data_IF_435673221341
#
_entry.id   IF_435673221341
#
_cell.length_a   1.000
_cell.length_b   1.000
_cell.length_c   1.000
_cell.angle_alpha   90.00
_cell.angle_beta   90.00
_cell.angle_gamma   90.00
#
_symmetry.space_group_name_H-M   'P 1'
#
loop_
_entity.id
_entity.type
_entity.pdbx_description
1 polymer ?
#
# COMPACT_ATOMS: atom_id res chain seq x y z
N UNK A 1 11.60 43.64 31.44
CA UNK A 1 10.69 44.28 31.97
C UNK A 1 10.38 42.82 32.64
N UNK A 2 10.50 42.15 33.55
CA UNK A 2 9.87 42.42 34.36
C UNK A 2 7.97 42.42 34.17
N UNK A 3 7.74 41.50 34.84
CA UNK A 3 6.33 40.95 35.48
C UNK A 3 5.08 42.13 35.78
N UNK A 4 3.95 41.89 35.40
CA UNK A 4 2.49 41.77 36.19
C UNK A 4 1.41 41.13 35.75
N UNK A 5 0.86 40.21 36.75
CA UNK A 5 -0.44 39.56 36.48
C UNK A 5 -1.58 39.99 37.74
N UNK A 6 -2.50 40.53 37.09
CA UNK A 6 -3.74 40.58 38.40
C UNK A 6 -4.37 39.80 38.22
N UNK A 7 -4.71 38.13 38.81
CA UNK A 7 -5.98 37.71 39.57
C UNK A 7 -7.25 37.74 39.06
N UNK A 8 -8.14 36.55 38.85
CA UNK A 8 -9.19 35.69 39.90
C UNK A 8 -10.58 36.92 40.04
N UNK A 9 -11.51 36.77 39.99
CA UNK A 9 -12.23 35.21 40.01
C UNK A 9 -13.86 35.49 39.56
N UNK A 10 -14.30 34.64 39.50
CA UNK A 10 -15.31 33.16 40.32
C UNK A 10 -15.68 32.49 39.01
N UNK A 11 -16.35 31.04 39.82
CA UNK A 11 -17.42 30.31 39.04
C UNK A 11 -19.21 31.10 39.83
N UNK A 12 -20.38 30.26 39.15
CA UNK A 12 -20.76 28.94 39.84
C UNK A 12 -21.47 28.23 38.61
N UNK A 13 -21.21 26.75 38.96
CA UNK A 13 -21.56 25.78 38.45
C UNK A 13 -22.79 25.61 37.77
N UNK A 14 -23.00 24.45 36.68
CA UNK A 14 -23.69 23.64 36.54
C UNK A 14 -23.26 22.47 35.46
N UNK A 15 -23.52 21.19 36.20
CA UNK A 15 -22.74 20.20 35.10
C UNK A 15 -23.48 19.45 34.28
N UNK A 16 -22.48 19.15 33.46
CA UNK A 16 -22.55 18.14 32.19
C UNK A 16 -21.75 17.21 31.88
N UNK A 17 -22.07 16.25 32.75
CA UNK A 17 -21.90 14.97 32.33
C UNK A 17 -21.69 14.13 30.73
N UNK A 18 -20.87 14.78 29.71
CA UNK A 18 -20.77 13.81 28.53
C UNK A 18 -20.32 12.13 28.89
N UNK A 19 -21.34 11.25 28.38
CA UNK A 19 -20.76 9.81 28.70
C UNK A 19 -19.87 9.28 27.70
N UNK A 20 -18.45 9.03 28.05
CA UNK A 20 -18.16 8.17 26.78
C UNK A 20 -18.14 6.69 26.73
N UNK A 21 -18.89 5.90 25.94
CA UNK A 21 -19.16 4.77 26.07
C UNK A 21 -17.78 4.16 26.22
N UNK A 22 -17.16 3.54 27.02
CA UNK A 22 -15.16 2.94 26.88
C UNK A 22 -16.02 1.54 26.31
N UNK A 23 -15.10 1.37 25.24
CA UNK A 23 -14.95 0.23 24.24
C UNK A 23 -14.60 -0.85 24.84
N UNK A 24 -14.53 -1.33 25.76
CA UNK A 24 -13.66 -2.70 26.40
C UNK A 24 -13.56 -3.76 25.56
N UNK A 25 -12.45 -4.10 25.34
CA UNK A 25 -12.31 -5.67 24.67
C UNK A 25 -12.41 -6.86 25.51
N UNK A 26 -13.24 -7.70 25.14
CA UNK A 26 -13.26 -9.14 25.94
C UNK A 26 -13.80 -10.11 24.92
N UNK A 27 -12.48 -10.59 24.09
CA UNK A 27 -13.11 -12.25 23.17
C UNK A 27 -11.49 -12.74 22.74
N UNK A 28 -10.83 -13.15 23.57
CA UNK A 28 -9.44 -14.51 22.97
C UNK A 28 -9.90 -15.55 23.02
N UNK A 29 -9.52 -16.64 21.70
CA UNK A 29 -10.18 -17.79 21.90
C UNK A 29 -11.13 -18.04 21.64
N UNK A 30 -11.07 -18.63 20.64
CA UNK A 30 -12.04 -20.41 19.84
C UNK A 30 -12.02 -20.30 18.69
N UNK A 31 -11.18 -20.74 17.83
CA UNK A 31 -11.06 -21.17 16.26
C UNK A 31 -9.90 -21.43 16.26
N UNK A 32 -10.13 -23.05 15.26
CA UNK A 32 -8.78 -23.65 14.44
C UNK A 32 -9.43 -23.50 13.29
N UNK A 33 -8.40 -23.50 12.05
CA UNK A 33 -8.42 -23.46 10.59
C UNK A 33 -9.05 -22.34 10.35
N UNK A 34 -8.20 -21.44 8.87
CA UNK A 34 -8.72 -20.07 8.91
C UNK A 34 -9.79 -20.44 7.85
N UNK A 35 -10.66 -20.08 7.72
CA UNK A 35 -11.69 -19.29 7.06
C UNK A 35 -12.06 -17.48 7.12
N UNK A 36 -11.93 -16.60 6.14
CA UNK A 36 -11.61 -14.74 6.70
C UNK A 36 -12.93 -14.72 7.45
N UNK A 37 -13.13 -14.29 8.27
CA UNK A 37 -14.08 -13.69 8.75
C UNK A 37 -13.85 -12.64 9.85
N UNK A 38 -13.42 -11.74 9.70
CA UNK A 38 -13.25 -9.97 10.69
C UNK A 38 -14.47 -9.17 10.32
N UNK A 39 -15.58 -9.36 11.03
CA UNK A 39 -16.47 -7.98 11.34
C UNK A 39 -16.65 -7.46 12.69
N UNK A 40 -16.79 -5.87 13.38
CA UNK A 40 -16.77 -5.47 14.26
C UNK A 40 -18.68 -5.71 14.80
N UNK A 41 -19.11 -6.08 15.46
CA UNK A 41 -20.41 -6.18 15.89
C UNK A 41 -20.56 -5.25 17.26
N UNK A 42 -21.28 -4.03 16.33
CA UNK A 42 -22.33 -3.24 16.73
C UNK A 42 -23.52 -3.82 18.08
N UNK A 43 -23.34 -3.72 18.96
CA UNK A 43 -24.34 -4.22 20.21
C UNK A 43 -25.38 -2.94 20.51
N UNK A 44 -26.49 -3.01 19.45
CA UNK A 44 -27.67 -2.00 20.09
C UNK A 44 -28.66 -2.63 20.36
N UNK A 45 -29.10 -2.76 21.81
CA UNK A 45 -29.79 -2.49 22.80
C UNK A 45 -31.25 -1.50 22.78
N UNK A 46 -32.27 -1.78 22.21
CA UNK A 46 -33.58 -1.22 22.15
C UNK A 46 -34.38 -1.25 24.00
N UNK A 47 -34.34 -0.74 24.83
CA UNK A 47 -35.54 -1.07 25.34
C UNK A 47 -36.95 -1.26 25.20
N UNK A 48 -37.88 -2.18 25.52
CA UNK A 48 -39.17 -2.21 25.10
C UNK A 48 -40.11 -1.02 25.26
N UNK A 49 -40.61 -0.64 24.05
CA UNK A 49 -41.59 -0.20 24.55
C UNK A 49 -42.91 -0.75 24.86
N UNK A 50 -43.31 0.30 26.03
CA UNK A 50 -44.81 0.42 26.68
C UNK A 50 -45.97 -0.16 25.87
N UNK A 51 -46.51 -0.95 25.98
CA UNK A 51 -47.99 -0.87 25.14
C UNK A 51 -49.29 0.41 25.79
N UNK A 52 -49.47 1.26 24.87
CA UNK A 52 -50.74 2.06 24.61
C UNK A 52 -51.69 1.46 24.10
N UNK A 53 -53.06 1.48 24.32
CA UNK A 53 -53.65 0.63 23.67
C UNK A 53 -54.44 1.81 22.41
N UNK A 54 -54.84 1.49 21.17
CA UNK A 54 -55.46 2.41 20.54
C UNK A 54 -54.51 2.39 19.00
N UNK A 55 -54.07 1.97 18.07
CA UNK A 55 -53.47 2.04 17.17
C UNK A 55 -54.06 1.14 16.10
N UNK A 56 -54.15 0.93 15.10
CA UNK A 56 -55.02 -0.07 13.65
C UNK A 56 -54.37 -0.66 13.53
N UNK A 57 -54.58 -2.34 12.95
CA UNK A 57 -53.63 -3.14 12.35
C UNK A 57 -53.72 -2.80 10.48
N UNK A 58 -52.72 -2.58 10.36
CA UNK A 58 -51.63 -2.50 8.96
C UNK A 58 -50.57 -3.67 9.16
N UNK A 59 -50.15 -3.97 7.81
CA UNK A 59 -49.94 -5.04 7.53
C UNK A 59 -48.58 -5.24 7.79
N UNK A 60 -48.52 -6.81 9.01
CA UNK A 60 -46.93 -7.32 8.95
C UNK A 60 -46.37 -7.77 7.35
N UNK A 61 -45.10 -7.47 6.77
CA UNK A 61 -44.44 -7.50 5.70
C UNK A 61 -44.15 -9.72 5.93
N UNK A 62 -44.51 -10.68 5.53
CA UNK A 62 -44.75 -11.89 5.68
C UNK A 62 -43.29 -12.11 5.00
N UNK A 63 -41.98 -12.19 6.14
CA UNK A 63 -40.66 -13.08 5.75
C UNK A 63 -40.73 -14.24 5.64
N UNK A 64 -40.03 -14.82 4.79
CA UNK A 64 -39.53 -15.74 4.26
C UNK A 64 -38.33 -16.15 5.00
N UNK A 65 -38.75 -17.56 5.72
CA UNK A 65 -37.23 -18.29 6.27
C UNK A 65 -36.40 -18.74 5.56
N UNK A 66 -35.31 -18.71 5.21
CA UNK A 66 -34.56 -19.59 4.66
C UNK A 66 -33.75 -20.40 5.61
N UNK A 67 -33.39 -22.09 5.43
CA UNK A 67 -33.24 -22.83 5.84
C UNK A 67 -31.95 -23.02 6.35
N UNK A 68 -30.91 -21.93 6.27
CA UNK A 68 -29.51 -22.36 7.25
C UNK A 68 -29.51 -21.26 8.43
N UNK A 69 -29.62 -22.45 9.40
CA UNK A 69 -29.28 -22.13 11.17
C UNK A 69 -28.16 -22.96 11.43
N UNK A 70 -28.17 -22.27 12.17
CA UNK A 70 -26.77 -22.88 12.98
C UNK A 70 -26.45 -22.74 14.38
N UNK A 71 -26.42 -23.58 15.51
CA UNK A 71 -26.10 -23.78 16.46
C UNK A 71 -25.44 -23.15 17.26
N UNK A 72 -24.93 -22.29 18.06
CA UNK A 72 -23.71 -21.25 18.74
C UNK A 72 -23.84 -21.19 20.18
N UNK A 73 -22.87 -21.47 20.79
CA UNK A 73 -22.46 -21.60 22.14
C UNK A 73 -22.53 -20.37 22.69
N UNK A 74 -23.12 -19.28 23.46
CA UNK A 74 -22.53 -18.00 24.18
C UNK A 74 -22.17 -18.16 25.51
N UNK A 75 -20.94 -17.75 25.51
CA UNK A 75 -20.88 -17.81 27.11
C UNK A 75 -20.87 -16.33 27.39
N UNK A 76 -22.11 -15.75 28.56
CA UNK A 76 -22.70 -14.59 29.23
C UNK A 76 -22.00 -14.67 30.72
N UNK A 77 -21.98 -13.41 31.18
CA UNK A 77 -21.56 -13.67 32.66
C UNK A 77 -22.83 -14.57 33.69
N UNK A 78 -23.40 -15.09 33.27
CA UNK A 78 -24.35 -15.65 34.37
C UNK A 78 -24.61 -17.38 33.47
N UNK A 79 -23.37 -17.98 32.76
CA UNK A 79 -23.51 -18.98 32.34
C UNK A 79 -22.91 -19.34 30.70
N UNK A 80 -23.39 -20.01 30.34
CA UNK A 80 -23.14 -20.85 28.87
C UNK A 80 -24.57 -21.41 28.57
N UNK A 81 -24.95 -20.57 27.53
CA UNK A 81 -26.29 -20.98 26.92
C UNK A 81 -25.70 -21.30 25.35
N UNK A 82 -26.96 -22.14 25.27
CA UNK A 82 -27.46 -22.19 23.75
C UNK A 82 -28.33 -21.45 23.26
N UNK A 83 -28.31 -20.24 21.51
CA UNK A 83 -29.11 -20.06 20.70
C UNK A 83 -29.00 -20.30 19.18
N UNK A 84 -29.77 -20.14 18.50
CA UNK A 84 -30.26 -20.97 17.74
C UNK A 84 -29.90 -19.69 16.65
N UNK A 85 -28.65 -19.27 15.81
CA UNK A 85 -28.60 -18.15 14.07
C UNK A 85 -29.58 -18.46 13.57
N UNK A 86 -30.54 -17.58 12.47
CA UNK A 86 -31.27 -17.48 11.80
C UNK A 86 -30.76 -15.95 10.88
N UNK A 87 -30.40 -16.16 9.79
CA UNK A 87 -30.61 -15.99 8.40
C UNK A 87 -31.77 -15.02 7.91
N UNK A 88 -32.43 -14.13 7.90
CA UNK A 88 -33.48 -13.13 7.39
C UNK A 88 -33.29 -12.17 6.47
N UNK A 89 -33.57 -13.16 5.37
CA UNK A 89 -33.49 -12.89 3.60
C UNK A 89 -34.66 -11.79 3.35
N UNK A 90 -34.43 -10.64 3.55
CA UNK A 90 -35.57 -9.36 3.51
C UNK A 90 -35.98 -9.38 1.48
N UNK A 91 -36.69 -9.55 1.00
CA UNK A 91 -37.03 -9.58 -0.21
C UNK A 91 -37.84 -8.23 -0.23
N UNK A 92 -36.77 -7.66 -0.14
CA UNK A 92 -36.77 -5.57 -0.82
C UNK A 92 -35.52 -4.91 0.28
N UNK A 93 -34.56 -5.55 -0.74
CA UNK A 93 -33.37 -3.47 -0.16
C UNK A 93 -32.66 -3.75 -1.59
N UNK A 94 -32.62 -2.21 -2.02
CA UNK A 94 -31.50 -1.90 -2.90
C UNK A 94 -29.96 -1.76 -2.87
N UNK A 95 -29.70 -2.67 -1.79
CA UNK A 95 -28.73 -2.26 -0.95
C UNK A 95 -28.01 -3.12 -0.34
N UNK A 96 -28.00 -4.61 -0.71
CA UNK A 96 -26.83 -5.67 -0.28
C UNK A 96 -26.69 -6.17 1.21
N UNK A 97 -27.50 -5.39 2.22
CA UNK A 97 -27.65 -5.80 3.56
C UNK A 97 -28.14 -7.15 4.24
N UNK A 98 -27.18 -7.67 4.92
CA UNK A 98 -27.69 -9.28 5.25
C UNK A 98 -28.00 -9.16 6.25
N UNK A 99 -28.84 -8.91 6.97
CA UNK A 99 -30.02 -9.35 8.55
C UNK A 99 -29.85 -10.22 9.05
N UNK A 100 -29.01 -10.68 10.37
CA UNK A 100 -29.48 -11.81 10.78
C UNK A 100 -29.99 -11.97 12.28
N UNK A 101 -30.78 -13.04 12.93
CA UNK A 101 -31.73 -12.82 13.93
C UNK A 101 -30.47 -13.71 15.20
N UNK A 102 -30.69 -13.41 16.33
CA UNK A 102 -30.19 -14.58 17.11
C UNK A 102 -31.64 -14.66 18.27
N UNK A 103 -31.77 -16.04 18.79
CA UNK A 103 -32.85 -16.13 18.87
C UNK A 103 -32.73 -16.94 20.36
N UNK A 104 -32.78 -15.68 21.70
CA UNK A 104 -32.69 -16.28 23.52
C UNK A 104 -34.06 -16.11 24.10
N UNK A 105 -34.38 -17.15 24.60
CA UNK A 105 -35.78 -16.70 25.40
C UNK A 105 -35.38 -15.15 26.54
N UNK A 106 -36.45 -14.29 26.29
CA UNK A 106 -36.58 -13.10 26.51
C UNK A 106 -35.90 -12.17 25.85
N UNK A 107 -34.80 -12.18 25.29
CA UNK A 107 -34.23 -11.14 24.03
C UNK A 107 -34.13 -11.43 22.81
N UNK A 108 -34.63 -10.63 21.67
CA UNK A 108 -34.07 -10.54 20.64
C UNK A 108 -32.86 -9.49 20.27
N UNK A 109 -31.91 -10.06 19.79
CA UNK A 109 -30.65 -9.57 18.83
C UNK A 109 -30.50 -9.75 17.93
N UNK A 110 -30.71 -8.38 17.06
CA UNK A 110 -30.54 -8.38 15.24
C UNK A 110 -29.42 -8.13 15.55
N UNK A 111 -28.54 -8.85 14.52
CA UNK A 111 -27.22 -8.37 14.07
C UNK A 111 -27.09 -7.76 12.21
N UNK A 112 -26.94 -6.18 11.79
CA UNK A 112 -26.67 -6.14 11.00
C UNK A 112 -24.95 -6.30 10.30
N UNK A 113 -25.39 -6.92 9.41
CA UNK A 113 -23.82 -7.37 8.25
C UNK A 113 -24.18 -6.55 7.24
N UNK A 114 -23.11 -5.36 6.88
CA UNK A 114 -22.86 -4.96 6.04
C UNK A 114 -21.76 -5.97 5.03
N UNK A 115 -22.07 -6.68 3.93
CA UNK A 115 -21.94 -7.18 3.16
C UNK A 115 -20.84 -6.34 2.24
N UNK A 116 -18.93 -6.11 3.14
CA UNK A 116 -17.87 -5.57 2.26
C UNK A 116 -17.57 -6.57 1.78
N UNK A 117 -17.91 -7.19 0.62
CA UNK A 117 -17.44 -7.45 -0.48
C UNK A 117 -18.56 -7.38 -2.13
N UNK A 118 -18.71 -6.17 -2.61
CA UNK A 118 -18.39 -5.63 -4.13
C UNK A 118 -17.08 -5.25 -4.33
N UNK A 119 -16.30 -6.34 -4.70
CA UNK A 119 -15.09 -6.11 -5.62
C UNK A 119 -15.29 -5.27 -6.20
N UNK A 120 -14.40 -4.28 -6.49
CA UNK A 120 -14.71 -2.52 -6.97
C UNK A 120 -13.86 -3.23 -8.62
N UNK A 121 -14.63 -3.44 -9.56
CA UNK A 121 -13.80 -3.86 -10.43
C UNK A 121 -12.61 -3.38 -11.57
N UNK A 122 -11.22 -3.79 -11.31
CA UNK A 122 -10.09 -2.94 -11.82
C UNK A 122 -10.27 -2.62 -13.63
N UNK A 123 -9.56 -1.53 -14.01
CA UNK A 123 -9.54 -1.25 -14.72
C UNK A 123 -9.10 -2.23 -15.88
N UNK A 124 -8.14 -3.45 -16.05
CA UNK A 124 -7.76 -4.64 -16.58
C UNK A 124 -9.10 -5.57 -17.36
N UNK A 125 -10.29 -5.90 -15.79
CA UNK A 125 -11.49 -6.22 -15.78
C UNK A 125 -12.44 -5.27 -16.74
N UNK A 126 -12.66 -4.39 -16.67
CA UNK A 126 -13.76 -3.71 -17.36
C UNK A 126 -13.80 -3.90 -18.96
N UNK A 127 -15.04 -4.00 -18.82
CA UNK A 127 -15.88 -4.19 -20.43
C UNK A 127 -15.81 -3.13 -20.78
N UNK A 128 -16.18 -2.59 -22.24
CA UNK A 128 -17.04 -1.64 -22.95
C UNK A 128 -18.73 -1.70 -22.44
N UNK A 129 -18.95 -0.09 -22.34
CA UNK A 129 -20.75 0.24 -21.66
C UNK A 129 -21.13 -0.34 -20.27
N UNK A 130 -19.35 -0.33 -19.41
CA UNK A 130 -19.81 -0.74 -18.54
C UNK A 130 -20.36 0.74 -17.16
N UNK A 131 -20.74 0.90 -16.32
CA UNK A 131 -20.48 1.85 -15.51
C UNK A 131 -19.64 1.85 -14.46
N UNK A 132 -18.74 2.95 -14.32
CA UNK A 132 -17.83 3.24 -13.17
C UNK A 132 -18.00 4.58 -12.27
N UNK A 133 -17.51 3.81 -10.58
CA UNK A 133 -17.42 4.93 -9.43
C UNK A 133 -16.80 4.43 -8.71
N UNK A 134 -15.67 5.86 -8.73
CA UNK A 134 -14.66 5.51 -7.52
C UNK A 134 -13.39 6.51 -7.61
N UNK A 135 -12.24 6.19 -6.79
CA UNK A 135 -11.61 6.71 -6.91
C UNK A 135 -10.47 6.29 -7.61
N UNK A 136 -9.66 6.84 -8.66
CA UNK A 136 -8.89 6.44 -9.85
C UNK A 136 -7.52 7.54 -9.55
N UNK A 137 -5.92 7.48 -9.43
CA UNK A 137 -5.21 7.48 -9.94
C UNK A 137 -5.62 8.57 -11.82
N UNK A 138 -5.19 10.06 -11.43
CA UNK A 138 -4.93 10.98 -12.46
C UNK A 138 -3.80 11.26 -13.10
N UNK A 139 -3.06 11.07 -14.69
CA UNK A 139 -1.90 11.32 -14.85
C UNK A 139 -2.61 12.00 -15.97
N UNK A 140 -1.22 13.36 -16.40
CA UNK A 140 -1.19 14.09 -17.81
C UNK A 140 -2.63 15.00 -18.04
N UNK A 141 -3.12 15.20 -16.84
CA UNK A 141 -4.57 16.25 -17.44
C UNK A 141 -4.36 17.34 -18.60
N UNK A 142 -4.98 16.96 -19.46
CA UNK A 142 -4.99 18.47 -20.88
C UNK A 142 -5.92 18.69 -20.69
N UNK A 143 -6.35 19.87 -20.73
CA UNK A 143 -7.76 20.91 -21.67
C UNK A 143 -7.39 20.84 -23.02
N UNK A 144 -8.26 20.11 -23.57
CA UNK A 144 -8.47 19.99 -25.37
C UNK A 144 -9.43 20.94 -25.44
N UNK A 145 -9.37 21.46 -26.40
CA UNK A 145 -10.25 22.12 -27.99
C UNK A 145 -11.05 21.06 -28.65
N UNK A 146 -12.47 20.52 -28.77
CA UNK A 146 -13.14 20.05 -29.59
C UNK A 146 -13.19 20.63 -30.80
N UNK A 147 -13.73 20.01 -32.02
CA UNK A 147 -13.54 20.44 -33.40
C UNK A 147 -15.17 21.74 -33.87
N UNK A 148 -16.13 21.58 -32.25
CA UNK A 148 -17.20 22.76 -32.25
C UNK A 148 -16.58 23.80 -30.92
N UNK A 149 -15.59 24.32 -30.89
CA UNK A 149 -14.72 25.28 -29.93
C UNK A 149 -14.87 24.94 -28.20
N UNK A 150 -15.58 23.70 -28.26
CA UNK A 150 -16.02 23.45 -26.13
C UNK A 150 -14.55 23.09 -25.76
N UNK A 151 -14.49 23.00 -24.46
CA UNK A 151 -13.32 22.63 -23.59
C UNK A 151 -13.42 21.27 -23.57
N UNK A 152 -12.31 20.06 -23.26
CA UNK A 152 -13.10 19.24 -23.37
C UNK A 152 -11.05 18.48 -22.09
N UNK A 153 -11.43 17.91 -21.13
CA UNK A 153 -10.51 16.87 -20.47
C UNK A 153 -10.01 15.70 -21.31
N UNK A 154 -8.77 15.63 -21.48
CA UNK A 154 -7.84 14.60 -21.54
C UNK A 154 -7.32 13.93 -20.74
N UNK A 155 -7.02 12.94 -20.06
CA UNK A 155 -5.91 12.87 -19.15
C UNK A 155 -6.18 10.91 -19.65
N UNK A 156 -4.89 10.48 -18.31
CA UNK A 156 -4.96 8.64 -18.12
C UNK A 156 -5.45 8.82 -16.60
N UNK A 157 -6.18 7.77 -16.89
CA UNK A 157 -6.68 7.01 -15.42
C UNK A 157 -5.67 5.56 -15.04
N UNK A 158 -5.88 5.94 -14.00
CA UNK A 158 -4.89 4.13 -13.30
C UNK A 158 -5.42 3.69 -12.24
N UNK A 159 -5.19 2.90 -11.76
CA UNK A 159 -5.31 1.94 -10.81
C UNK A 159 -4.75 0.56 -10.63
N UNK A 160 -4.54 -0.29 -9.64
CA UNK A 160 -3.73 -1.48 -9.94
C UNK A 160 -3.48 -2.09 -10.92
N UNK A 161 -4.58 -2.17 -11.66
CA UNK A 161 -4.15 -3.35 -12.75
C UNK A 161 -3.94 -3.01 -13.73
N UNK A 162 -3.91 -1.34 -14.19
CA UNK A 162 -3.65 -0.48 -15.22
C UNK A 162 -4.32 0.78 -15.53
N UNK A 163 -4.07 1.14 -17.01
CA UNK A 163 -4.27 2.41 -17.31
C UNK A 163 -5.38 2.30 -18.43
N UNK A 164 -6.32 3.18 -18.28
CA UNK A 164 -7.33 3.93 -19.57
C UNK A 164 -7.39 5.04 -19.50
N UNK A 165 -7.66 5.52 -21.47
CA UNK A 165 -7.35 6.71 -21.31
C UNK A 165 -9.31 7.38 -20.88
N UNK A 166 -8.89 8.71 -20.61
CA UNK A 166 -9.94 9.41 -19.41
C UNK A 166 -10.52 10.47 -20.52
N UNK A 167 -11.71 10.64 -20.85
CA UNK A 167 -12.02 11.86 -21.44
C UNK A 167 -13.06 12.41 -20.92
N UNK A 168 -13.45 13.42 -20.62
CA UNK A 168 -14.38 14.64 -20.30
C UNK A 168 -14.86 15.35 -21.35
N UNK A 169 -16.20 15.27 -21.81
CA UNK A 169 -16.60 15.53 -23.47
C UNK A 169 -17.04 17.77 -23.61
N UNK A 170 -17.72 17.77 -22.13
CA UNK A 170 -17.28 19.06 -21.71
C UNK A 170 -17.19 19.58 -20.32
N UNK A 171 -15.99 20.51 -19.35
CA UNK A 171 -15.62 20.33 -18.51
C UNK A 171 -15.51 22.08 -18.32
N UNK A 172 -16.01 22.67 -17.33
CA UNK A 172 -15.71 24.00 -16.99
C UNK A 172 -13.72 24.35 -16.71
N UNK A 173 -13.76 25.05 -17.05
CA UNK A 173 -12.52 25.95 -16.94
C UNK A 173 -11.93 25.84 -15.20
N UNK A 174 -12.96 26.38 -14.42
CA UNK A 174 -13.02 26.34 -12.78
C UNK A 174 -12.84 25.14 -12.32
N UNK A 175 -12.97 24.05 -13.28
CA UNK A 175 -13.22 22.99 -12.21
C UNK A 175 -11.81 21.79 -12.80
N UNK A 176 -11.87 21.74 -14.52
CA UNK A 176 -10.42 22.19 -14.64
C UNK A 176 -9.12 22.23 -13.87
N UNK A 177 -8.81 23.88 -13.08
CA UNK A 177 -8.06 24.06 -12.71
C UNK A 177 -8.05 23.90 -11.06
N UNK A 178 -9.17 22.71 -10.97
CA UNK A 178 -8.96 22.49 -9.43
C UNK A 178 -8.67 20.81 -9.25
N UNK A 179 -8.20 20.15 -10.87
CA UNK A 179 -7.76 19.10 -10.98
C UNK A 179 -6.34 18.77 -10.87
N UNK A 180 -5.48 17.84 -9.96
CA UNK A 180 -4.03 17.65 -10.07
C UNK A 180 -3.76 17.35 -11.22
N UNK A 181 -2.55 17.40 -11.85
CA UNK A 181 -1.98 17.15 -12.97
C UNK A 181 -1.52 15.96 -13.38
N UNK A 182 -1.46 15.47 -12.10
CA UNK A 182 -1.01 13.86 -11.64
C UNK A 182 -0.98 13.72 -9.72
N UNK A 183 -2.28 12.78 -9.68
CA UNK A 183 -2.60 13.02 -8.33
C UNK A 183 -3.89 11.86 -8.23
N UNK A 184 -4.60 12.26 -7.44
CA UNK A 184 -5.68 11.16 -7.27
C UNK A 184 -7.25 12.00 -7.43
N UNK A 185 -8.33 11.26 -8.13
CA UNK A 185 -9.85 11.87 -8.21
C UNK A 185 -10.59 10.85 -7.77
N UNK A 186 -11.79 11.14 -7.47
CA UNK A 186 -12.96 10.34 -7.61
C UNK A 186 -13.51 10.27 -8.81
N UNK A 187 -13.87 9.34 -9.61
CA UNK A 187 -14.78 9.58 -10.77
C UNK A 187 -15.63 8.91 -11.05
N UNK A 188 -17.04 9.47 -11.54
CA UNK A 188 -18.03 8.88 -12.04
C UNK A 188 -18.09 8.85 -13.48
N UNK A 189 -18.52 7.45 -14.24
CA UNK A 189 -18.59 7.58 -15.76
C UNK A 189 -19.01 6.38 -16.34
N UNK A 190 -18.50 6.22 -17.82
CA UNK A 190 -18.88 4.80 -18.46
C UNK A 190 -17.74 4.17 -19.05
N UNK A 191 -17.17 3.64 -19.46
CA UNK A 191 -16.30 2.65 -20.33
C UNK A 191 -17.33 2.53 -22.13
N UNK A 192 -15.74 3.08 -22.77
CA UNK A 192 -16.44 2.25 -24.23
C UNK A 192 -15.09 2.09 -24.64
N UNK A 193 -15.30 1.07 -26.10
CA UNK A 193 -14.46 1.07 -26.62
C UNK A 193 -14.18 1.90 -27.93
N UNK A 194 -12.58 2.18 -28.39
CA UNK A 194 -11.97 3.37 -28.73
C UNK A 194 -10.73 2.64 -29.53
N UNK A 195 -10.79 3.07 -31.02
CA UNK A 195 -9.72 2.56 -31.51
C UNK A 195 -9.27 1.15 -31.15
N UNK A 196 -9.90 0.27 -30.52
CA UNK A 196 -9.05 -1.37 -29.86
C UNK A 196 -9.07 -1.45 -28.56
N UNK A 197 -8.91 -0.08 -27.87
CA UNK A 197 -8.55 0.18 -26.44
C UNK A 197 -9.82 0.48 -25.25
N UNK A 198 -9.58 0.39 -23.96
CA UNK A 198 -10.81 0.81 -23.17
C UNK A 198 -10.30 2.25 -22.77
N UNK A 199 -11.80 3.06 -23.34
CA UNK A 199 -11.46 4.57 -23.06
C UNK A 199 -12.56 4.94 -21.94
N UNK A 200 -12.42 5.64 -21.03
CA UNK A 200 -13.32 5.79 -20.06
C UNK A 200 -13.83 7.23 -20.16
N UNK A 201 -15.44 7.35 -20.33
CA UNK A 201 -16.23 8.75 -20.45
C UNK A 201 -16.41 8.86 -18.90
N UNK A 202 -16.14 10.26 -18.61
CA UNK A 202 -16.29 10.87 -17.32
C UNK A 202 -17.48 11.88 -17.45
N UNK A 203 -18.59 11.72 -16.97
CA UNK A 203 -19.67 11.89 -16.39
C UNK A 203 -19.38 13.28 -15.11
N UNK A 204 -18.45 12.71 -14.39
CA UNK A 204 -18.08 13.99 -13.01
C UNK A 204 -17.03 12.97 -12.34
N UNK A 205 -15.98 14.14 -11.98
CA UNK A 205 -14.47 14.57 -11.44
C UNK A 205 -14.22 15.39 -10.31
N UNK A 206 -14.08 15.00 -9.17
CA UNK A 206 -13.44 15.71 -8.28
C UNK A 206 -12.12 15.36 -7.76
N UNK A 207 -11.15 16.31 -7.42
CA UNK A 207 -10.19 15.87 -6.50
C UNK A 207 -10.69 14.94 -5.38
N UNK A 208 -9.43 14.25 -4.96
CA UNK A 208 -9.44 13.16 -3.95
C UNK A 208 -8.20 12.98 -3.45
N UNK A 209 -8.07 12.92 -1.98
CA UNK A 209 -7.00 12.44 -1.38
C UNK A 209 -7.18 10.90 -0.75
N UNK A 210 -6.89 10.01 -1.19
CA UNK A 210 -6.97 8.74 -0.45
C UNK A 210 -6.13 8.09 0.65
N UNK A 211 -6.74 7.44 1.93
CA UNK A 211 -6.41 6.92 2.97
C UNK A 211 -5.03 5.80 2.73
N UNK A 212 -4.69 5.68 3.41
CA UNK A 212 -3.29 4.81 3.15
C UNK A 212 -3.51 3.42 3.01
N UNK A 213 -4.64 2.94 3.09
CA UNK A 213 -5.54 1.57 2.82
C UNK A 213 -5.98 1.73 1.07
N UNK A 214 -6.81 2.98 1.07
CA UNK A 214 -7.32 3.25 -0.36
C UNK A 214 -5.59 3.28 -1.35
N UNK A 215 -4.68 4.07 -1.06
CA UNK A 215 -3.63 4.09 -1.34
C UNK A 215 -3.28 2.70 -2.33
N UNK A 216 -3.20 1.64 -1.14
CA UNK A 216 -2.75 0.30 -1.47
C UNK A 216 -4.02 -0.63 -2.97
N UNK A 217 -5.25 0.01 -2.76
CA UNK A 217 -6.43 -0.51 -3.83
C UNK A 217 -5.62 0.22 -4.76
N UNK A 218 -5.67 1.42 -5.04
CA UNK A 218 -5.46 2.48 -6.31
C UNK A 218 -3.86 2.39 -6.91
N UNK A 219 -2.86 2.07 -6.39
CA UNK A 219 -1.66 2.05 -6.31
C UNK A 219 -1.34 0.54 -6.45
N UNK A 220 -0.30 -0.60 -7.33
CA UNK A 220 0.28 -1.23 -7.28
C UNK A 220 1.23 -1.74 -5.93
N UNK A 221 0.68 -2.82 -5.27
CA UNK A 221 1.44 -2.46 -3.72
C UNK A 221 2.48 -3.79 -3.99
N UNK A 222 3.12 -4.41 -3.24
CA UNK A 222 3.55 -6.02 -2.60
C UNK A 222 2.49 -6.46 -1.91
N UNK A 223 2.79 -8.17 -2.67
CA UNK A 223 1.66 -9.02 -1.50
C UNK A 223 1.95 -9.37 -0.23
N UNK A 224 3.46 -8.89 0.34
CA UNK A 224 3.46 -9.23 1.70
C UNK A 224 3.45 -7.79 2.58
N UNK A 225 3.21 -7.95 4.04
CA UNK A 225 3.35 -6.94 5.11
C UNK A 225 4.44 -6.24 5.28
N UNK A 226 4.46 -4.94 5.04
CA UNK A 226 4.96 -4.00 5.01
C UNK A 226 5.97 -3.69 6.38
N UNK A 227 4.88 -4.30 7.42
CA UNK A 227 5.47 -4.28 8.95
C UNK A 227 6.28 -5.76 9.08
N UNK A 228 5.29 -6.59 8.48
CA UNK A 228 6.45 -7.93 8.66
C UNK A 228 7.68 -7.57 7.53
N UNK A 229 8.06 -7.17 6.83
CA UNK A 229 8.88 -7.33 6.03
C UNK A 229 9.82 -5.99 6.73
N UNK A 230 9.66 -5.14 7.36
CA UNK A 230 10.79 -4.07 7.96
C UNK A 230 11.11 -4.76 9.75
N UNK A 231 10.19 -5.74 10.38
CA UNK A 231 10.75 -6.45 10.92
C UNK A 231 11.41 -7.47 10.88
N UNK A 232 11.91 -7.87 9.51
CA UNK A 232 12.95 -8.97 9.40
C UNK A 232 13.84 -8.45 8.87
N UNK A 233 14.18 -7.10 8.39
CA UNK A 233 15.24 -6.15 7.76
C UNK A 233 15.57 -5.80 9.11
N UNK A 234 14.73 -5.38 9.98
CA UNK A 234 15.13 -5.02 11.83
C UNK A 234 16.19 -6.29 12.36
N UNK A 235 15.55 -7.54 11.92
CA UNK A 235 16.11 -8.73 12.76
C UNK A 235 17.35 -8.83 11.66
N UNK A 236 17.79 -8.34 10.83
CA UNK A 236 18.88 -8.78 10.10
C UNK A 236 20.32 -7.72 10.19
N UNK A 237 20.01 -6.52 10.58
CA UNK A 237 20.80 -5.63 11.12
C UNK A 237 21.28 -5.59 12.64
N UNK A 238 20.27 -5.96 13.34
CA UNK A 238 20.18 -6.72 14.91
C UNK A 238 21.54 -7.98 14.50
N UNK A 239 21.98 -8.56 13.50
CA UNK A 239 23.17 -9.31 13.45
C UNK A 239 24.17 -8.77 12.58
N UNK A 240 24.48 -7.93 12.88
CA UNK A 240 25.59 -6.91 12.85
C UNK A 240 26.50 -7.56 14.03
N UNK A 241 28.00 -7.09 13.92
CA UNK A 241 28.85 -7.52 14.84
C UNK A 241 29.05 -6.11 15.35
N UNK A 242 30.24 -5.32 14.53
CA UNK A 242 31.20 -4.32 14.69
C UNK A 242 30.15 -3.29 15.59
N UNK A 243 30.53 -2.61 16.53
CA UNK A 243 29.29 -1.53 17.42
C UNK A 243 29.14 -0.36 16.50
N UNK A 244 30.01 0.23 15.66
CA UNK A 244 29.82 1.21 14.69
C UNK A 244 29.16 1.10 13.73
N UNK A 245 28.76 0.07 13.42
CA UNK A 245 27.71 -0.31 12.39
C UNK A 245 25.92 -0.45 12.84
N UNK A 246 26.57 -1.04 14.64
CA UNK A 246 24.78 -1.19 14.87
C UNK A 246 24.61 0.24 14.98
N UNK A 247 25.81 1.00 16.07
CA UNK A 247 25.21 2.55 16.08
C UNK A 247 24.58 3.44 15.05
N UNK A 248 25.00 3.15 13.65
CA UNK A 248 24.54 3.56 12.34
C UNK A 248 22.92 3.17 11.67
N UNK A 249 22.69 1.94 11.89
CA UNK A 249 21.54 1.18 11.66
C UNK A 249 20.66 1.57 12.53
N UNK A 250 20.85 1.62 14.14
CA UNK A 250 20.30 2.24 14.73
C UNK A 250 19.44 3.35 14.56
N UNK A 251 20.79 4.65 14.04
CA UNK A 251 20.24 5.95 13.96
C UNK A 251 19.67 6.23 12.62
N UNK A 252 19.70 5.48 12.08
CA UNK A 252 18.76 4.90 10.93
C UNK A 252 17.40 4.72 11.21
N UNK A 253 17.70 3.51 11.89
CA UNK A 253 16.07 2.81 12.52
C UNK A 253 14.88 3.84 13.43
N UNK A 254 16.18 4.83 14.22
CA UNK A 254 14.95 5.74 15.19
C UNK A 254 14.49 7.20 14.01
N UNK A 255 15.07 6.92 12.86
CA UNK A 255 14.22 7.81 12.03
C UNK A 255 12.79 7.53 11.25
N UNK A 256 11.49 7.40 12.16
CA UNK A 256 10.30 7.23 11.95
C UNK A 256 10.12 7.55 10.27
N UNK A 257 10.35 9.09 10.23
CA UNK A 257 9.63 9.24 8.86
C UNK A 257 10.74 8.58 7.50
N UNK A 258 11.99 9.03 7.83
CA UNK A 258 12.83 8.14 6.97
C UNK A 258 12.28 6.42 6.53
N UNK A 259 12.01 5.97 7.66
CA UNK A 259 11.41 4.33 7.75
C UNK A 259 10.17 4.35 7.24
N UNK A 260 9.37 5.35 7.34
CA UNK A 260 7.79 5.28 6.79
C UNK A 260 8.25 5.33 5.51
N UNK A 261 8.82 6.51 4.71
CA UNK A 261 9.02 6.30 3.32
C UNK A 261 9.37 5.34 2.79
N UNK A 262 10.48 4.89 3.33
CA UNK A 262 10.85 3.15 3.18
C UNK A 262 10.29 2.06 3.32
N UNK A 263 9.17 1.91 4.13
CA UNK A 263 8.11 0.62 3.71
C UNK A 263 7.31 1.16 3.09
N UNK A 264 6.85 2.49 2.17
CA UNK A 264 6.07 2.36 1.60
C UNK A 264 6.41 2.83 -0.01
N UNK A 265 7.92 3.43 -0.19
CA UNK A 265 8.05 3.90 -1.34
C UNK A 265 8.43 2.54 -2.05
N UNK A 266 8.25 2.45 -3.88
CA UNK A 266 8.56 1.74 -5.04
C UNK A 266 10.17 1.79 -5.26
N UNK A 267 10.42 0.90 -5.25
CA UNK A 267 12.31 0.67 -5.79
C UNK A 267 12.38 1.44 -6.85
N UNK A 268 11.22 1.38 -8.23
CA UNK A 268 11.82 2.26 -9.02
C UNK A 268 10.03 3.29 -9.73
N UNK A 269 10.06 4.15 -10.30
CA UNK A 269 8.46 4.66 -11.27
C UNK A 269 8.12 3.45 -12.19
N UNK A 270 8.96 2.85 -12.79
CA UNK A 270 8.30 1.93 -14.18
C UNK A 270 8.94 0.33 -14.24
N UNK A 271 10.25 0.58 -13.44
CA UNK A 271 10.97 -0.75 -13.66
C UNK A 271 10.58 -2.05 -12.39
N UNK A 272 11.65 -2.59 -12.15
CA UNK A 272 11.07 -3.31 -11.16
C UNK A 272 11.34 -2.86 -9.26
N UNK A 273 10.11 -3.85 -8.96
CA UNK A 273 9.41 -3.31 -7.93
C UNK A 273 9.05 -1.94 -8.11
N UNK A 274 8.36 -1.48 -8.80
CA UNK A 274 7.45 -0.36 -9.05
C UNK A 274 5.95 -0.52 -8.47
N UNK A 275 6.14 -0.55 -7.11
CA UNK A 275 4.94 -0.81 -6.87
C UNK A 275 5.16 -0.13 -4.83
N UNK A 276 4.18 -0.18 -4.36
CA UNK A 276 4.54 0.21 -2.36
C UNK A 276 5.11 -0.52 -1.64
N UNK A 277 5.73 -0.25 -1.33
CA UNK A 277 6.52 -1.23 -0.12
C UNK A 277 7.80 -2.26 -1.01
N UNK A 278 7.96 -1.64 -2.82
CA UNK A 278 9.27 -2.77 -3.46
C UNK A 278 10.36 -2.47 -3.25
N UNK A 279 10.86 -0.70 -2.46
CA UNK A 279 11.97 -0.76 -2.23
C UNK A 279 12.03 -1.40 -0.78
N UNK A 280 11.53 -1.90 0.16
CA UNK A 280 11.59 -2.63 1.26
C UNK A 280 11.54 -4.27 0.82
N UNK A 281 11.10 -4.35 0.01
CA UNK A 281 10.81 -5.97 -0.34
C UNK A 281 12.22 -6.16 -1.29
N UNK A 282 12.53 -5.55 -2.28
CA UNK A 282 13.84 -5.52 -2.72
C UNK A 282 14.82 -5.85 -1.73
N UNK A 283 15.05 -4.57 -0.86
CA UNK A 283 16.32 -4.28 0.21
C UNK A 283 16.15 -5.60 0.65
N UNK A 284 15.23 -6.35 1.57
CA UNK A 284 15.02 -7.26 2.27
C UNK A 284 15.43 -8.59 1.50
N UNK A 285 15.34 -8.43 0.31
CA UNK A 285 15.36 -9.79 -0.26
C UNK A 285 17.28 -9.52 -0.36
N UNK A 286 17.81 -8.80 -0.61
CA UNK A 286 19.19 -9.17 -1.12
C UNK A 286 20.18 -8.54 0.39
N UNK A 287 19.49 -8.48 1.26
CA UNK A 287 19.95 -8.74 2.77
C UNK A 287 19.85 -10.08 2.99
N UNK A 288 18.46 -10.80 2.68
CA UNK A 288 18.48 -12.55 2.64
C UNK A 288 19.76 -12.91 2.33
N UNK A 289 20.05 -12.54 0.79
CA UNK A 289 20.73 -13.19 -0.37
C UNK A 289 22.43 -13.07 0.58
N UNK A 290 22.66 -12.22 1.32
CA UNK A 290 23.76 -11.74 1.72
C UNK A 290 24.45 -12.76 2.87
N UNK A 291 23.50 -13.24 3.92
CA UNK A 291 23.55 -14.25 4.45
C UNK A 291 23.90 -15.39 3.71
N UNK A 292 23.45 -15.73 2.82
CA UNK A 292 23.81 -17.59 2.24
C UNK A 292 25.10 -16.73 1.22
N UNK A 293 25.09 -15.82 0.99
CA UNK A 293 26.44 -15.70 0.29
C UNK A 293 27.84 -15.30 0.92
N UNK A 294 27.62 -14.07 1.97
CA UNK A 294 29.30 -14.07 2.51
C UNK A 294 29.88 -15.20 3.35
N UNK A 295 29.18 -16.23 3.84
CA UNK A 295 29.98 -17.33 4.24
C UNK A 295 31.28 -18.10 3.13
N UNK A 296 30.66 -17.67 1.71
CA UNK A 296 31.47 -18.19 0.57
C UNK A 296 32.63 -17.66 0.49
N UNK A 297 32.77 -15.87 0.63
CA UNK A 297 33.37 -15.24 0.61
C UNK A 297 34.20 -14.37 2.00
N UNK A 298 34.72 -15.11 2.93
CA UNK A 298 34.67 -15.12 4.41
C UNK A 298 36.40 -13.87 4.34
N UNK A 299 36.67 -13.29 3.75
CA UNK A 299 37.39 -11.95 3.11
C UNK A 299 36.72 -10.92 2.93
N UNK A 300 35.42 -10.78 2.33
CA UNK A 300 34.65 -9.79 2.55
C UNK A 300 34.05 -9.27 3.95
N UNK A 301 34.16 -8.24 4.30
CA UNK A 301 33.27 -7.33 5.58
C UNK A 301 31.74 -7.85 5.04
N UNK A 302 30.88 -8.86 6.33
CA UNK A 302 29.54 -8.78 5.97
C UNK A 302 28.79 -8.00 6.42
N UNK A 303 29.26 -6.74 7.50
CA UNK A 303 28.83 -6.01 8.02
C UNK A 303 28.90 -4.80 7.24
N UNK A 304 30.11 -4.35 6.25
CA UNK A 304 29.82 -3.66 5.01
C UNK A 304 28.99 -3.78 4.37
N UNK A 305 28.54 -4.61 3.85
CA UNK A 305 28.19 -5.72 2.90
C UNK A 305 26.36 -5.61 2.99
N UNK A 306 26.24 -5.91 4.47
CA UNK A 306 24.73 -5.88 4.48
C UNK A 306 23.86 -4.43 5.32
N UNK A 307 25.32 -3.45 5.66
CA UNK A 307 25.14 -2.14 5.97
C UNK A 307 24.37 -1.52 4.70
N UNK A 308 25.92 -1.88 3.62
CA UNK A 308 26.15 -1.30 2.38
C UNK A 308 24.14 -1.51 1.40
N UNK A 309 23.85 -2.90 1.39
CA UNK A 309 22.62 -3.38 0.99
C UNK A 309 21.51 -2.48 1.64
N UNK A 310 21.46 -2.67 2.95
CA UNK A 310 20.28 -1.46 3.70
C UNK A 310 19.98 0.20 3.14
N UNK A 311 21.22 0.03 2.62
CA UNK A 311 21.48 2.21 2.37
C UNK A 311 21.58 2.18 0.93
N UNK A 312 21.93 1.23 -0.20
CA UNK A 312 22.21 1.57 -1.10
C UNK A 312 21.15 2.74 -2.10
N UNK A 313 19.80 2.23 -1.90
CA UNK A 313 18.51 3.23 -2.09
C UNK A 313 17.79 3.81 -1.69
N UNK A 314 18.14 3.77 -0.64
CA UNK A 314 17.12 4.63 0.55
C UNK A 314 17.48 6.06 -0.16
N UNK A 315 17.92 6.93 -0.96
CA UNK A 315 17.62 7.77 -1.50
C UNK A 315 16.43 8.05 -2.28
N UNK A 316 16.23 7.14 -2.26
CA UNK A 316 14.59 6.59 -3.34
C UNK A 316 13.53 7.16 -2.59
N UNK A 317 13.45 7.08 -1.38
CA UNK A 317 12.17 7.90 -0.41
C UNK A 317 12.34 9.51 -0.66
N UNK A 318 13.69 10.00 -1.15
CA UNK A 318 13.06 11.62 -1.84
C UNK A 318 13.60 11.34 -3.06
N UNK A 319 14.18 11.09 -3.84
CA UNK A 319 14.04 10.84 -5.25
C UNK A 319 12.44 10.28 -6.01
N UNK A 320 11.70 10.25 -5.81
CA UNK A 320 10.28 9.40 -5.67
C UNK A 320 9.28 9.86 -5.48
N UNK A 321 8.09 10.53 -5.75
CA UNK A 321 7.00 10.53 -5.20
C UNK A 321 5.80 9.09 -5.22
N UNK A 322 5.49 9.13 -4.00
CA UNK A 322 4.39 7.72 -4.20
C UNK A 322 3.10 8.35 -3.72
N UNK A 323 2.91 9.76 -3.38
CA UNK A 323 1.52 10.05 -2.51
C UNK A 323 0.32 10.54 -3.49
N UNK A 324 0.85 10.61 -4.95
CA UNK A 324 -0.04 10.86 -5.75
C UNK A 324 -0.11 10.08 -7.11
N UNK A 325 0.36 9.13 -7.04
CA UNK A 325 0.88 7.55 -7.90
C UNK A 325 2.78 7.85 -8.15
N UNK A 326 2.90 7.55 -9.01
CA UNK A 326 4.44 7.11 -8.84
C UNK A 326 5.49 8.23 -10.30
N UNK A 327 6.14 9.29 -9.64
CA UNK A 327 7.15 9.76 -10.20
C UNK A 327 8.25 10.36 -9.60
N UNK A 328 8.72 11.45 -10.14
CA UNK A 328 9.99 11.51 -9.49
C UNK A 328 9.77 13.48 -9.04
N UNK A 329 10.51 13.27 -7.44
CA UNK A 329 10.74 14.98 -7.39
C UNK A 329 11.44 15.92 -7.70
N UNK A 330 11.38 17.38 -7.33
CA UNK A 330 12.70 18.08 -7.81
C UNK A 330 13.81 17.56 -7.23
N UNK A 331 13.79 17.28 -6.37
CA UNK A 331 15.51 16.32 -5.89
C UNK A 331 16.06 15.10 -6.85
N UNK A 332 14.57 14.00 -7.46
CA UNK A 332 14.84 13.22 -7.96
C UNK A 332 15.34 13.35 -9.32
N UNK A 333 15.03 14.79 -10.27
CA UNK A 333 15.26 15.20 -11.65
C UNK A 333 16.36 16.05 -11.21
N UNK A 334 17.06 16.45 -10.66
CA UNK A 334 17.83 17.39 -10.14
C UNK A 334 19.03 16.82 -9.76
N UNK A 335 18.89 15.51 -8.82
CA UNK A 335 19.94 15.10 -8.09
C UNK A 335 19.98 13.35 -7.88
N UNK A 336 19.26 12.59 -7.93
CA UNK A 336 18.74 11.52 -7.94
C UNK A 336 19.71 10.58 -6.64
N UNK A 337 18.74 9.52 -7.04
CA UNK A 337 19.03 8.33 -5.22
C UNK A 337 20.02 8.31 -5.20
N UNK A 338 21.26 8.38 -5.87
CA UNK A 338 23.00 7.45 -5.56
C UNK A 338 23.64 8.93 -4.79
N UNK A 339 23.66 10.17 -4.76
CA UNK A 339 23.95 11.26 -4.77
C UNK A 339 23.41 11.79 -3.81
N UNK A 340 22.06 11.36 -3.65
CA UNK A 340 21.04 11.69 -2.26
C UNK A 340 21.54 10.61 -1.34
N UNK A 341 21.34 9.48 -1.40
CA UNK A 341 22.05 8.39 -0.69
C UNK A 341 23.38 8.88 0.06
N UNK A 342 24.07 9.12 -0.95
CA UNK A 342 26.01 9.38 -0.28
C UNK A 342 25.56 10.69 0.72
N UNK A 343 24.72 11.44 0.52
CA UNK A 343 24.74 12.75 1.56
C UNK A 343 23.97 12.29 2.60
N UNK A 344 22.71 11.97 2.53
CA UNK A 344 21.82 11.43 3.32
C UNK A 344 23.18 10.17 4.34
N UNK A 345 23.50 9.37 4.23
CA UNK A 345 24.49 8.89 4.60
C UNK A 345 25.92 9.81 5.48
N UNK A 346 25.87 10.78 4.88
CA UNK A 346 27.07 11.45 5.82
C UNK A 346 26.51 12.45 6.80
N UNK A 347 25.56 12.70 6.51
CA UNK A 347 24.64 13.53 7.60
C UNK A 347 24.57 12.37 8.93
N UNK A 348 24.14 11.23 8.44
CA UNK A 348 23.61 10.14 9.35
C UNK A 348 24.39 9.57 10.04
N UNK A 349 25.62 9.46 9.62
CA UNK A 349 27.20 9.19 10.42
C UNK A 349 27.68 10.05 10.97
N UNK A 350 27.36 11.95 10.66
CA UNK A 350 27.97 12.70 11.39
C UNK A 350 26.50 12.90 12.99
N UNK A 351 25.67 12.92 12.84
CA UNK A 351 24.40 12.41 13.73
C UNK A 351 25.12 11.07 14.21
N UNK A 352 24.87 10.26 14.67
CA UNK A 352 25.11 9.03 15.22
C UNK A 352 26.86 9.09 15.41
N UNK A 353 27.55 10.11 14.96
CA UNK A 353 29.13 10.00 15.90
C UNK A 353 29.13 11.56 17.18
N UNK A 354 27.75 11.96 16.84
CA UNK A 354 27.48 13.52 17.88
C UNK A 354 26.35 12.73 18.84
N UNK A 355 25.52 11.81 18.51
CA UNK A 355 24.56 11.62 19.53
C UNK A 355 25.52 10.29 20.42
N UNK A 356 26.12 9.41 20.03
CA UNK A 356 26.44 8.49 20.62
C UNK A 356 27.70 8.27 21.37
N UNK A 357 28.56 9.31 20.17
CA UNK A 357 30.18 9.28 21.03
C UNK A 357 30.69 8.39 20.17
N UNK A 358 30.24 6.93 19.77
CA UNK A 358 30.73 6.37 18.64
C UNK A 358 31.69 6.90 17.26
N UNK A 359 32.58 6.07 16.76
CA UNK A 359 33.46 6.54 15.42
C UNK A 359 33.49 5.55 14.80
N UNK A 360 33.01 6.14 13.07
CA UNK A 360 33.48 5.22 12.15
C UNK A 360 34.81 4.47 11.86
N UNK A 361 35.09 3.81 11.85
CA UNK A 361 36.29 3.05 11.32
C UNK A 361 36.57 3.81 10.02
N UNK A 362 38.58 4.04 10.16
CA UNK A 362 38.79 4.76 9.00
C UNK A 362 38.89 4.19 7.64
N UNK A 363 37.89 4.83 6.49
CA UNK A 363 37.62 4.67 5.16
C UNK A 363 36.15 3.87 5.18
N UNK A 364 35.41 3.48 6.40
CA UNK A 364 33.94 2.72 6.52
C UNK A 364 33.09 3.85 6.22
N UNK A 365 32.99 4.65 5.75
CA UNK A 365 32.16 5.86 5.50
C UNK A 365 32.21 6.31 4.01
N UNK A 366 33.71 6.09 3.73
CA UNK A 366 34.02 6.26 2.24
C UNK A 366 33.66 4.96 1.56
N UNK A 367 33.81 3.95 1.87
CA UNK A 367 33.45 2.14 1.41
C UNK A 367 32.01 2.72 1.62
N UNK A 368 31.09 2.60 2.20
CA UNK A 368 29.61 2.72 1.98
C UNK A 368 28.91 4.09 1.38
N UNK A 369 30.09 5.28 1.43
CA UNK A 369 29.24 5.67 0.21
C UNK A 369 29.91 5.45 -1.31
N UNK A 370 30.87 5.12 -1.32
CA UNK A 370 31.32 3.86 -2.76
C UNK A 370 29.84 2.95 -3.09
N UNK A 371 30.13 2.01 -2.06
CA UNK A 371 28.83 1.14 -2.24
C UNK A 371 27.46 1.92 -3.07
N UNK A 372 27.16 2.73 -2.21
CA UNK A 372 26.18 3.95 -2.49
C UNK A 372 26.08 3.89 -4.11
N UNK A 373 26.75 5.51 -4.24
CA UNK A 373 27.24 6.08 -5.86
C UNK A 373 27.97 4.43 -6.90
N UNK A 374 28.01 3.41 -6.00
CA UNK A 374 28.15 2.06 -7.40
C UNK A 374 27.42 1.43 -7.65
N UNK A 375 26.43 0.74 -6.86
CA UNK A 375 25.82 -0.19 -7.02
C UNK A 375 25.20 -0.95 -8.29
N UNK A 376 24.99 0.16 -8.87
CA UNK A 376 24.36 -0.05 -10.41
C UNK A 376 25.66 -0.34 -11.64
N UNK A 377 26.73 -0.99 -11.44
CA UNK A 377 28.15 -1.83 -12.04
C UNK A 377 28.61 -1.03 -13.09
N UNK A 378 28.10 -0.41 -13.68
CA UNK A 378 28.84 0.72 -14.57
C UNK A 378 27.82 2.41 -14.69
N UNK A 379 28.66 3.21 -15.37
CA UNK A 379 28.16 4.61 -15.58
C UNK A 379 27.14 4.56 -16.59
N UNK A 380 26.84 3.47 -17.98
CA UNK A 380 26.32 3.39 -18.83
C UNK A 380 24.62 2.61 -18.16
N UNK A 381 24.87 2.58 -17.06
CA UNK A 381 23.71 2.00 -16.38
C UNK A 381 23.28 3.15 -15.05
N UNK A 382 24.28 3.72 -14.96
CA UNK A 382 23.76 4.96 -13.94
C UNK A 382 24.72 5.27 -12.69
N UNK A 383 25.60 4.51 -12.61
CA UNK A 383 26.89 4.66 -11.57
C UNK A 383 27.86 5.27 -11.38
N UNK A 384 27.96 6.27 -10.82
CA UNK A 384 29.10 7.44 -10.04
C UNK A 384 30.38 7.07 -10.70
N UNK A 385 30.80 5.64 -10.34
CA UNK A 385 31.98 5.07 -10.23
C UNK A 385 31.60 4.02 -10.48
N UNK A 386 32.47 3.08 -10.70
CA UNK A 386 32.63 1.73 -11.07
C UNK A 386 32.99 1.01 -9.35
N UNK A 387 32.32 -0.09 -9.20
CA UNK A 387 32.00 -1.30 -7.99
C UNK A 387 34.44 -1.60 -7.65
N UNK A 388 34.57 -0.89 -6.67
CA UNK A 388 35.89 -0.73 -6.40
C UNK A 388 37.01 -1.39 -5.11
N UNK A 389 35.81 -1.82 -4.24
CA UNK A 389 36.46 -2.69 -3.06
C UNK A 389 35.43 -3.76 -3.47
N UNK A 390 36.02 -5.06 -2.26
CA UNK A 390 35.54 -6.43 -2.47
C UNK A 390 34.02 -6.30 -2.10
N UNK A 391 33.31 -5.83 -0.99
CA UNK A 391 32.18 -4.88 -1.10
C UNK A 391 31.54 -4.41 -1.85
N UNK A 392 31.89 -3.74 -2.53
CA UNK A 392 31.22 -2.70 -3.24
C UNK A 392 31.32 -3.31 -4.54
N UNK A 393 31.86 -4.70 -4.81
CA UNK A 393 31.62 -5.65 -5.81
C UNK A 393 30.34 -6.93 -5.67
N UNK A 394 30.63 -6.88 -4.37
CA UNK A 394 29.92 -8.24 -3.35
C UNK A 394 28.31 -7.41 -3.88
N UNK A 395 28.42 -6.24 -3.74
CA UNK A 395 26.91 -5.59 -3.55
C UNK A 395 26.56 -5.35 -4.79
N UNK A 396 26.92 -4.74 -5.80
CA UNK A 396 26.44 -4.47 -7.08
C UNK A 396 26.25 -5.65 -7.88
N UNK A 397 26.76 -7.37 -7.63
CA UNK A 397 26.60 -8.36 -8.01
C UNK A 397 25.16 -8.97 -7.68
N UNK A 398 24.67 -8.48 -5.82
CA UNK A 398 23.55 -9.18 -5.55
C UNK A 398 22.10 -8.49 -5.99
N UNK A 399 22.69 -7.27 -6.37
CA UNK A 399 21.74 -6.14 -6.50
C UNK A 399 21.44 -6.43 -8.12
N UNK A 400 22.21 -6.47 -9.08
CA UNK A 400 22.20 -7.07 -10.79
C UNK A 400 21.64 -8.19 -10.68
N UNK A 401 21.84 -9.19 -9.32
CA UNK A 401 21.37 -10.95 -9.74
C UNK A 401 19.40 -10.57 -9.33
N UNK A 402 19.33 -10.17 -8.47
CA UNK A 402 17.71 -9.86 -7.85
C UNK A 402 16.81 -8.90 -9.27
N UNK A 403 17.23 -7.79 -9.73
CA UNK A 403 16.62 -6.93 -10.76
C UNK A 403 16.51 -7.64 -12.01
N UNK A 404 17.78 -8.30 -12.65
CA UNK A 404 17.75 -9.10 -13.72
C UNK A 404 17.08 -10.68 -13.53
N UNK A 405 16.84 -11.18 -12.08
CA UNK A 405 15.82 -12.54 -11.64
C UNK A 405 14.28 -11.95 -12.05
N UNK A 406 14.12 -10.97 -11.30
CA UNK A 406 12.78 -10.78 -10.92
C UNK A 406 12.52 -10.05 -12.42
N UNK A 407 13.15 -9.39 -13.22
CA UNK A 407 13.08 -8.43 -14.76
C UNK A 407 12.62 -10.01 -15.37
N UNK A 408 13.23 -11.11 -15.46
CA UNK A 408 13.32 -12.23 -16.13
C UNK A 408 12.17 -13.13 -15.45
N UNK A 409 11.90 -13.15 -15.06
CA UNK A 409 10.30 -13.93 -13.79
C UNK A 409 9.18 -13.24 -14.57
N UNK A 410 9.02 -12.04 -14.17
CA UNK A 410 7.72 -11.13 -14.33
C UNK A 410 7.78 -11.06 -16.41
N UNK A 411 8.60 -11.39 -16.50
CA UNK A 411 8.47 -11.03 -18.59
C UNK A 411 8.07 -12.57 -18.63
N UNK A 412 9.08 -13.44 -18.30
CA UNK A 412 8.64 -14.83 -18.72
C UNK A 412 7.30 -15.73 -18.15
N UNK A 413 6.70 -15.71 -17.10
CA UNK A 413 6.41 -16.00 -16.33
C UNK A 413 5.71 -14.89 -15.20
N UNK A 414 4.52 -14.23 -15.66
CA UNK A 414 4.01 -13.57 -15.21
C UNK A 414 2.83 -13.90 -14.14
N UNK A 415 2.39 -13.42 -13.16
CA UNK A 415 1.29 -13.33 -12.03
C UNK A 415 0.17 -13.78 -12.95
N UNK A 416 0.23 -12.63 -13.82
CA UNK A 416 -0.87 -13.22 -14.65
C UNK A 416 -1.00 -12.92 -16.14
N UNK A 417 -1.72 -13.54 -16.99
CA UNK A 417 -1.33 -13.75 -18.30
C UNK A 417 -1.87 -12.80 -19.25
N UNK A 418 -1.60 -11.93 -20.15
CA UNK A 418 -2.57 -10.91 -21.01
C UNK A 418 -3.51 -11.85 -21.94
N UNK A 419 -4.84 -11.76 -22.03
CA UNK A 419 -5.63 -12.51 -22.99
C UNK A 419 -4.94 -12.03 -24.45
N UNK A 420 -4.42 -11.06 -24.74
CA UNK A 420 -3.54 -10.98 -25.79
C UNK A 420 -2.82 -11.16 -26.23
N UNK A 421 -1.90 -12.34 -25.53
CA UNK A 421 -0.67 -13.38 -25.92
C UNK A 421 -0.65 -13.53 -27.60
N UNK A 422 -0.14 -13.60 -28.02
CA UNK A 422 0.07 -13.98 -29.66
C UNK A 422 0.08 -15.52 -29.57
N UNK A 423 0.64 -16.07 -28.29
CA UNK A 423 1.25 -17.40 -28.02
C UNK A 423 2.93 -17.42 -28.24
N UNK A 424 3.22 -19.03 -28.13
CA UNK A 424 4.39 -19.43 -28.49
C UNK A 424 5.38 -19.16 -27.28
N UNK A 425 6.29 -20.32 -27.00
CA UNK A 425 7.43 -20.02 -26.19
C UNK A 425 8.54 -19.11 -25.95
N UNK A 426 8.48 -18.08 -26.23
CA UNK A 426 9.09 -17.29 -26.05
C UNK A 426 8.70 -15.68 -26.09
N UNK A 427 9.06 -14.63 -25.17
CA UNK A 427 8.81 -13.35 -25.21
C UNK A 427 9.10 -12.33 -26.23
N UNK A 428 8.65 -11.17 -26.14
CA UNK A 428 8.95 -9.72 -26.79
C UNK A 428 10.23 -9.95 -26.20
N UNK A 429 11.38 -8.97 -27.15
CA UNK A 429 12.75 -8.53 -26.46
C UNK A 429 12.42 -8.18 -24.80
N UNK A 430 12.74 -8.39 -23.80
CA UNK A 430 13.20 -7.88 -22.99
C UNK A 430 14.17 -6.67 -23.14
N UNK A 431 14.00 -5.55 -23.53
CA UNK A 431 15.67 -4.37 -23.42
C UNK A 431 16.39 -4.22 -22.71
N UNK A 432 15.93 -4.34 -21.09
CA UNK A 432 17.05 -4.11 -20.07
C UNK A 432 18.24 -5.51 -20.09
N UNK A 433 17.19 -6.58 -20.43
CA UNK A 433 17.75 -7.79 -20.28
C UNK A 433 18.71 -8.18 -21.82
N UNK A 434 18.45 -7.52 -23.27
CA UNK A 434 19.00 -7.63 -24.04
C UNK A 434 18.21 -8.69 -24.94
N UNK A 435 17.38 -10.08 -24.45
CA UNK A 435 17.19 -11.13 -24.81
C UNK A 435 15.75 -11.25 -25.14
N UNK A 436 15.40 -12.37 -25.60
CA UNK A 436 14.05 -13.18 -25.71
C UNK A 436 14.29 -13.96 -24.42
N UNK A 437 12.96 -14.21 -23.59
CA UNK A 437 12.94 -15.48 -22.67
C UNK A 437 12.63 -16.47 -22.91
N UNK A 438 12.22 -17.13 -22.55
CA UNK A 438 11.67 -18.89 -22.93
C UNK A 438 10.41 -18.72 -21.64
N UNK A 439 9.65 -18.65 -22.12
CA UNK A 439 8.14 -19.15 -21.19
C UNK A 439 8.35 -19.87 -20.21
N UNK A 440 8.01 -21.16 -20.69
CA UNK A 440 7.61 -22.53 -20.50
C UNK A 440 8.97 -23.10 -19.54
N UNK A 441 8.28 -23.75 -18.24
CA UNK A 441 8.60 -24.37 -17.27
C UNK A 441 9.18 -25.74 -17.73
N UNK A 442 10.01 -26.32 -18.31
CA UNK A 442 10.56 -27.60 -18.87
C UNK A 442 9.96 -28.72 -17.64
N UNK A 443 9.74 -28.77 -16.85
CA UNK A 443 9.51 -29.32 -15.42
C UNK A 443 8.20 -28.64 -14.12
N UNK A 444 7.47 -28.17 -15.45
CA UNK A 444 5.86 -27.54 -14.32
C UNK A 444 4.81 -28.72 -14.97
N UNK A 445 4.15 -29.34 -14.60
CA UNK A 445 3.06 -30.42 -14.53
C UNK A 445 1.62 -29.80 -15.04
#
# INVERSE_FOLDING_TARGET
MRWVEPSRQTQPERARRLIEPTIGLMAKSIWSKPTSFWGWMAVCSMPPRAAGPGANAAHEPAMMASSDRRDVRVRTGSGMRFGSLRRLESKCTRSGWLLWRMEIPGRHIYAVAMSMNTARRTIAEMKPAERLDGIYSIANAQLGTTQKGKPYLRCLLGDASGQASGRMWSIEESTFRRLPTDGFVWVEGETQAYQGELQIIIHRIDPHEPTPEQLREILPASDRDPAEMFEQVKQLLGTLEHPAMKALAETYLADEYLMDGFRNAPAAARLHHAYLGGLLEHTLTLMQLTDVICPLYPRVNRDIVMMGLFLHDLGKTRELYFDRGFGYTDRGELIGHLVEGAIMLHDKAQQMMLETGTRLPAGALTILQHIIISHHERPEYGAAKIPSSPEAVLVSLIDNLDAKTVMALDAARPKRESDFSLGGNFTEKNWALGVKLYRPDPLAD
#
